data_IF_866199213454
#
_entry.id   IF_866199213454
#
_cell.length_a   1.000
_cell.length_b   1.000
_cell.length_c   1.000
_cell.angle_alpha   90.00
_cell.angle_beta   90.00
_cell.angle_gamma   90.00
#
_symmetry.space_group_name_H-M   'P 1'
#
loop_
_entity.id
_entity.type
_entity.pdbx_description
1 polymer ?
#
# COMPACT_ATOMS: atom_id res chain seq x y z
N UNK A 1 15.26 -2.73 -8.79
CA UNK A 1 14.70 -4.01 -8.23
C UNK A 1 13.30 -3.87 -8.07
N UNK A 2 12.50 -5.40 -7.60
CA UNK A 2 10.95 -5.40 -8.02
C UNK A 2 10.93 -6.28 -6.50
N UNK A 3 10.06 -5.82 -6.09
CA UNK A 3 9.51 -6.54 -4.86
C UNK A 3 8.11 -6.21 -4.03
N UNK A 4 7.20 -7.05 -3.63
CA UNK A 4 6.09 -7.19 -3.48
C UNK A 4 5.73 -6.17 -2.43
N UNK A 5 4.88 -4.70 -2.68
CA UNK A 5 4.60 -4.01 -1.49
C UNK A 5 2.58 -4.52 -1.07
N UNK A 6 3.14 -4.25 -0.35
CA UNK A 6 1.58 -4.39 0.66
C UNK A 6 1.24 -3.05 1.26
N UNK A 7 -0.12 -2.80 0.41
CA UNK A 7 -1.09 -1.86 1.64
C UNK A 7 -2.03 -2.28 2.62
N UNK A 8 -1.96 -1.47 3.25
CA UNK A 8 -2.23 -1.92 4.64
C UNK A 8 -3.27 -0.47 4.91
N UNK A 9 -4.77 -1.15 5.49
CA UNK A 9 -5.66 -0.40 5.79
C UNK A 9 -5.93 -0.19 7.31
N UNK A 10 -5.42 0.82 8.15
CA UNK A 10 -5.89 1.04 9.32
C UNK A 10 -7.33 0.71 9.91
N UNK A 11 -7.55 -0.63 10.59
CA UNK A 11 -8.90 -0.61 10.71
C UNK A 11 -8.92 -0.40 12.66
N UNK A 12 -10.23 0.51 12.72
CA UNK A 12 -10.28 0.46 14.08
C UNK A 12 -11.31 0.32 14.55
N UNK A 13 -11.85 -0.77 15.62
CA UNK A 13 -13.19 -1.30 16.15
C UNK A 13 -14.31 0.10 16.48
N UNK A 14 -15.29 0.28 15.88
CA UNK A 14 -15.90 1.47 15.88
C UNK A 14 -17.60 1.05 17.20
N UNK A 15 -17.90 -0.11 16.76
CA UNK A 15 -18.52 -0.51 17.40
C UNK A 15 -19.35 -2.31 17.68
N UNK A 16 -19.58 -2.77 19.05
CA UNK A 16 -20.24 -4.06 19.15
C UNK A 16 -21.58 -3.72 18.87
N UNK A 17 -21.65 -5.05 18.34
CA UNK A 17 -23.14 -5.66 18.18
C UNK A 17 -23.37 -6.22 19.07
N UNK A 18 -25.06 -6.58 19.20
CA UNK A 18 -25.78 -7.17 20.54
C UNK A 18 -26.88 -8.13 19.83
N UNK A 19 -26.94 -7.83 18.04
CA UNK A 19 -27.59 -8.83 17.97
C UNK A 19 -27.29 -10.09 17.70
N UNK A 20 -28.64 -10.95 17.60
CA UNK A 20 -27.97 -12.79 17.87
C UNK A 20 -29.24 -12.97 16.62
N UNK A 21 -28.71 -13.96 15.71
CA UNK A 21 -29.32 -14.80 14.60
C UNK A 21 -28.53 -14.80 13.64
N UNK A 22 -29.20 -14.84 12.31
CA UNK A 22 -28.32 -15.35 10.99
C UNK A 22 -28.05 -13.41 10.36
N UNK A 23 -26.87 -13.54 9.71
CA UNK A 23 -27.34 -12.10 9.09
C UNK A 23 -27.59 -12.78 7.59
N UNK A 24 -28.52 -12.18 7.12
CA UNK A 24 -29.59 -12.51 6.48
C UNK A 24 -29.51 -11.50 5.18
N UNK A 25 -28.94 -9.96 4.92
CA UNK A 25 -28.64 -9.19 4.26
C UNK A 25 -27.21 -8.31 4.44
N UNK A 26 -26.56 -7.96 3.51
CA UNK A 26 -25.35 -6.74 3.88
C UNK A 26 -25.51 -5.39 3.11
N UNK A 27 -26.13 -4.30 3.57
CA UNK A 27 -25.88 -3.09 3.37
C UNK A 27 -25.04 -2.24 2.97
N UNK A 28 -23.98 -2.63 3.35
CA UNK A 28 -22.63 -1.45 3.20
C UNK A 28 -21.89 -2.38 2.25
N UNK A 29 -20.82 -1.96 1.81
CA UNK A 29 -19.76 -2.48 0.94
C UNK A 29 -18.25 -1.62 2.10
N UNK A 30 -17.68 -2.52 1.63
CA UNK A 30 -16.04 -1.95 2.17
C UNK A 30 -15.77 -0.84 1.84
N UNK A 31 -15.72 -0.12 2.62
CA UNK A 31 -15.33 1.76 2.43
C UNK A 31 -15.97 2.37 2.10
N UNK A 32 -17.50 1.91 2.02
CA UNK A 32 -18.55 2.83 2.19
C UNK A 32 -18.57 4.02 3.46
N UNK A 33 -18.95 5.36 3.37
CA UNK A 33 -19.27 6.06 4.31
C UNK A 33 -20.81 6.47 4.62
N UNK A 34 -21.01 5.82 5.88
CA UNK A 34 -22.15 5.59 6.67
C UNK A 34 -21.99 6.92 7.51
N UNK A 35 -23.99 7.16 7.59
CA UNK A 35 -24.23 8.53 8.55
C UNK A 35 -24.87 7.41 9.59
N UNK A 36 -25.20 8.57 10.48
CA UNK A 36 -26.35 8.09 11.47
C UNK A 36 -27.90 7.67 10.98
N UNK A 37 -28.37 6.52 11.10
CA UNK A 37 -29.59 5.93 10.30
C UNK A 37 -29.73 4.77 9.52
N UNK A 38 -28.56 4.55 9.13
CA UNK A 38 -27.61 4.03 7.60
C UNK A 38 -27.75 2.37 8.31
N UNK A 39 -28.51 1.19 7.59
CA UNK A 39 -28.86 0.05 7.72
C UNK A 39 -27.46 -0.63 7.49
N UNK A 40 -26.33 -1.52 8.34
CA UNK A 40 -25.00 -1.93 7.71
C UNK A 40 -25.79 -3.19 7.51
N UNK A 41 -26.62 -4.48 7.93
CA UNK A 41 -26.63 -5.06 7.53
C UNK A 41 -28.10 -5.88 8.19
N UNK A 42 -28.88 -6.92 8.16
CA UNK A 42 -29.81 -7.29 8.37
C UNK A 42 -29.62 -8.90 9.09
N UNK A 43 -30.16 -8.83 10.54
CA UNK A 43 -30.27 -10.24 11.19
C UNK A 43 -31.48 -10.47 11.18
N UNK A 44 -31.95 -12.21 10.60
CA UNK A 44 -33.19 -13.06 10.53
C UNK A 44 -34.27 -11.86 10.20
N UNK A 45 -33.84 -11.08 9.26
CA UNK A 45 -34.72 -10.21 8.36
C UNK A 45 -34.93 -8.96 8.57
N UNK A 46 -34.03 -8.47 10.11
CA UNK A 46 -34.33 -7.23 11.15
C UNK A 46 -33.27 -6.54 10.67
N UNK A 47 -33.33 -5.06 10.15
CA UNK A 47 -31.92 -4.09 9.94
C UNK A 47 -31.77 -3.79 11.63
N UNK A 48 -30.26 -3.75 11.27
CA UNK A 48 -28.98 -3.15 12.25
C UNK A 48 -28.89 -2.11 11.64
N UNK A 49 -29.24 -0.48 12.03
CA UNK A 49 -28.93 0.59 11.70
C UNK A 49 -27.78 0.79 12.95
N UNK A 50 -26.61 2.10 12.45
CA UNK A 50 -26.23 2.65 12.79
C UNK A 50 -26.48 3.93 13.54
N UNK A 51 -25.93 4.58 14.69
CA UNK A 51 -26.45 5.64 15.23
C UNK A 51 -24.58 6.04 16.62
N UNK A 52 -25.03 7.72 16.50
CA UNK A 52 -24.29 8.18 17.03
C UNK A 52 -24.30 8.09 18.28
N UNK A 53 -23.36 7.56 19.05
CA UNK A 53 -24.11 7.17 20.64
C UNK A 53 -22.32 6.55 21.51
N UNK A 54 -22.21 6.76 22.95
CA UNK A 54 -21.18 6.74 23.26
C UNK A 54 -20.91 5.61 24.21
N UNK A 55 -22.54 5.01 24.13
CA UNK A 55 -22.81 3.75 25.04
C UNK A 55 -22.81 2.69 23.91
N UNK A 56 -22.41 1.57 24.26
CA UNK A 56 -22.79 0.33 23.10
C UNK A 56 -24.30 -0.02 23.52
N UNK A 57 -24.73 -0.45 22.36
CA UNK A 57 -26.33 -1.26 22.95
C UNK A 57 -26.19 -2.02 23.68
N UNK A 58 -26.50 -2.71 25.00
CA UNK A 58 -26.85 -3.48 26.19
C UNK A 58 -27.95 -4.51 26.63
N UNK A 59 -29.03 -3.52 26.43
CA UNK A 59 -30.45 -4.01 27.04
C UNK A 59 -31.56 -3.58 26.12
N UNK A 60 -32.65 -4.26 25.59
CA UNK A 60 -33.86 -3.62 25.52
C UNK A 60 -34.27 -2.39 25.97
N UNK A 61 -34.50 -1.74 25.24
CA UNK A 61 -35.31 -0.33 25.34
C UNK A 61 -36.76 -0.37 25.25
N UNK A 62 -37.56 -0.26 26.24
CA UNK A 62 -39.17 0.30 25.83
C UNK A 62 -39.68 1.09 27.19
N UNK A 63 -40.77 1.84 27.29
CA UNK A 63 -41.56 2.44 28.04
C UNK A 63 -40.95 2.12 29.70
N UNK A 64 -40.55 3.07 29.71
CA UNK A 64 -39.74 3.24 31.40
C UNK A 64 -38.96 2.89 31.76
N UNK A 65 -38.09 3.08 30.17
CA UNK A 65 -36.40 2.42 30.43
C UNK A 65 -35.80 3.90 30.98
N UNK A 66 -35.16 3.95 31.73
CA UNK A 66 -34.23 5.38 31.81
C UNK A 66 -32.52 5.03 31.91
N UNK A 67 -32.05 6.09 31.45
CA UNK A 67 -30.50 6.13 30.93
C UNK A 67 -29.90 6.93 30.09
N UNK A 68 -28.51 7.21 30.13
CA UNK A 68 -27.97 7.62 29.05
C UNK A 68 -28.26 6.86 27.92
N UNK A 69 -28.05 5.22 27.61
CA UNK A 69 -28.55 4.54 26.18
C UNK A 69 -29.96 5.25 25.38
N UNK A 70 -30.90 5.42 26.90
CA UNK A 70 -32.45 6.04 26.57
C UNK A 70 -32.36 7.19 25.95
N UNK A 71 -31.41 8.23 26.52
CA UNK A 71 -30.72 9.51 26.15
C UNK A 71 -30.18 9.44 24.67
N UNK A 72 -29.25 8.88 24.15
CA UNK A 72 -28.63 8.77 22.61
C UNK A 72 -30.01 7.85 22.34
N UNK A 73 -30.75 6.89 22.11
CA UNK A 73 -31.84 6.44 21.54
C UNK A 73 -32.83 7.87 21.23
N UNK A 74 -32.91 8.74 22.16
CA UNK A 74 -33.66 9.91 21.88
C UNK A 74 -32.97 10.54 21.03
N UNK A 75 -32.05 10.89 21.02
CA UNK A 75 -31.14 11.93 19.88
C UNK A 75 -30.83 11.13 18.63
N UNK A 76 -30.40 10.05 18.51
CA UNK A 76 -31.16 9.41 17.22
C UNK A 76 -32.42 9.91 16.95
N UNK A 77 -33.34 9.44 17.20
CA UNK A 77 -34.94 10.00 16.97
C UNK A 77 -35.09 10.98 16.42
N UNK A 78 -34.43 12.29 16.98
CA UNK A 78 -34.51 13.62 17.13
C UNK A 78 -34.22 13.86 15.78
N UNK A 79 -32.89 13.34 15.90
CA UNK A 79 -31.88 14.16 14.39
C UNK A 79 -32.27 13.62 13.49
N UNK A 80 -33.24 12.36 13.19
CA UNK A 80 -33.50 11.45 12.49
C UNK A 80 -35.32 11.87 12.47
N UNK A 81 -35.80 12.89 12.87
CA UNK A 81 -37.21 13.55 12.80
C UNK A 81 -38.12 12.43 12.94
N UNK A 82 -37.94 11.92 14.14
CA UNK A 82 -38.95 11.31 14.32
C UNK A 82 -39.59 11.77 15.46
N UNK A 83 -38.68 12.31 16.35
CA UNK A 83 -38.76 12.51 18.13
C UNK A 83 -38.59 14.11 17.88
N UNK A 84 -40.14 14.65 18.52
CA UNK A 84 -39.99 16.26 18.65
C UNK A 84 -39.96 16.58 19.92
N UNK A 85 -38.23 16.74 20.46
CA UNK A 85 -38.53 17.29 21.71
C UNK A 85 -37.33 17.86 21.56
N UNK A 86 -37.19 19.18 22.53
CA UNK A 86 -36.36 19.83 22.26
C UNK A 86 -34.50 19.35 22.90
N UNK A 87 -34.58 18.91 24.21
CA UNK A 87 -33.71 18.10 24.06
C UNK A 87 -34.18 17.09 25.12
N UNK A 88 -33.55 15.72 24.98
CA UNK A 88 -33.33 14.32 25.30
C UNK A 88 -32.98 14.39 26.95
N UNK A 89 -34.63 13.59 27.14
CA UNK A 89 -34.43 13.60 29.27
C UNK A 89 -33.66 11.97 29.78
N UNK A 90 -33.61 11.18 28.51
CA UNK A 90 -33.09 10.02 29.45
C UNK A 90 -34.08 9.12 29.44
N UNK A 91 -35.47 9.19 29.40
CA UNK A 91 -36.92 8.63 30.30
C UNK A 91 -37.24 7.96 28.76
N UNK A 92 -37.77 6.73 28.90
CA UNK A 92 -38.15 6.39 27.57
C UNK A 92 -39.89 5.93 28.17
N UNK A 93 -40.63 7.15 27.57
CA UNK A 93 -42.21 7.82 27.64
C UNK A 93 -42.59 7.41 26.46
N UNK A 94 -44.23 7.43 26.76
CA UNK A 94 -44.99 7.07 25.55
C UNK A 94 -44.98 8.02 24.23
N UNK A 95 -44.34 9.22 24.66
CA UNK A 95 -43.56 9.73 23.13
C UNK A 95 -42.65 9.26 22.23
N UNK A 96 -41.59 8.55 23.40
CA UNK A 96 -40.16 7.88 22.60
C UNK A 96 -41.16 6.50 22.09
N UNK A 97 -41.80 6.09 23.04
CA UNK A 97 -42.43 4.85 22.52
C UNK A 97 -43.32 5.07 21.12
N UNK A 98 -43.86 6.14 21.05
CA UNK A 98 -44.57 6.57 19.47
C UNK A 98 -43.81 6.95 18.58
N UNK A 99 -42.35 7.53 18.74
CA UNK A 99 -41.09 8.09 17.61
C UNK A 99 -40.50 6.45 17.10
N UNK A 100 -40.19 5.71 18.37
CA UNK A 100 -40.00 4.59 17.93
C UNK A 100 -40.64 3.46 17.37
N UNK A 101 -42.10 3.60 17.32
CA UNK A 101 -42.84 3.37 16.47
C UNK A 101 -43.11 3.21 14.83
N UNK A 102 -42.83 4.99 14.79
CA UNK A 102 -42.69 5.53 13.37
C UNK A 102 -41.43 5.43 12.81
N UNK A 103 -40.58 4.56 13.47
CA UNK A 103 -38.91 4.84 12.96
C UNK A 103 -39.52 3.26 12.42
N UNK A 104 -39.57 2.32 13.32
CA UNK A 104 -39.83 0.97 12.96
C UNK A 104 -40.84 0.47 11.93
N UNK A 105 -41.67 1.50 11.68
CA UNK A 105 -42.45 1.36 10.48
C UNK A 105 -41.72 1.87 8.81
N UNK A 106 -41.09 2.53 9.40
CA UNK A 106 -40.31 3.15 8.26
C UNK A 106 -38.93 2.05 8.01
N UNK A 107 -38.64 1.35 8.93
CA UNK A 107 -37.84 0.35 8.64
C UNK A 107 -38.20 -0.86 8.58
N UNK A 108 -39.56 -0.76 8.24
CA UNK A 108 -40.37 -1.99 7.83
C UNK A 108 -40.36 -3.41 8.60
N UNK A 109 -40.36 -3.19 10.12
CA UNK A 109 -39.88 -4.35 11.11
C UNK A 109 -41.51 -4.00 11.76
N UNK A 110 -41.99 -4.81 12.93
CA UNK A 110 -43.30 -4.86 13.94
C UNK A 110 -42.91 -3.52 14.60
N UNK A 111 -44.15 -2.70 14.61
CA UNK A 111 -44.38 -1.63 15.08
C UNK A 111 -44.45 -1.80 16.70
N UNK A 112 -43.52 -2.36 17.71
CA UNK A 112 -43.95 -2.51 18.77
C UNK A 112 -43.32 -1.66 19.94
N UNK A 113 -42.97 -0.90 19.04
CA UNK A 113 -42.44 0.34 20.46
C UNK A 113 -41.09 0.02 21.14
N UNK A 114 -40.55 -1.14 21.34
CA UNK A 114 -39.56 -1.67 21.68
C UNK A 114 -38.41 -1.68 20.70
N UNK A 115 -36.60 -0.97 21.18
CA UNK A 115 -35.96 -1.04 20.55
C UNK A 115 -34.81 -2.06 20.87
N UNK A 116 -34.88 -3.29 20.31
CA UNK A 116 -33.71 -4.22 20.93
C UNK A 116 -32.25 -4.06 20.97
N UNK A 117 -31.72 -4.38 22.06
CA UNK A 117 -30.11 -4.21 21.68
C UNK A 117 -29.27 -4.81 20.26
N UNK A 118 -29.81 -5.42 19.53
CA UNK A 118 -29.41 -5.72 18.62
C UNK A 118 -29.89 -4.68 17.57
N UNK A 119 -30.76 -3.86 17.66
CA UNK A 119 -31.61 -3.43 16.55
C UNK A 119 -30.47 -1.73 16.25
N UNK A 120 -29.64 -1.30 17.15
CA UNK A 120 -28.83 -0.01 16.87
C UNK A 120 -27.47 -0.54 17.65
N UNK A 121 -26.35 -0.36 16.28
CA UNK A 121 -25.11 -0.13 16.78
C UNK A 121 -25.01 1.31 17.07
N UNK A 122 -24.15 1.54 18.48
CA UNK A 122 -23.86 3.04 18.52
C UNK A 122 -22.39 3.01 18.57
N UNK A 123 -21.89 4.39 17.25
CA UNK A 123 -20.52 5.00 17.68
C UNK A 123 -20.27 5.72 18.07
N UNK A 124 -19.23 6.48 18.05
CA UNK A 124 -18.40 7.74 18.83
C UNK A 124 -18.90 8.73 17.93
N UNK A 125 -18.49 8.27 16.77
CA UNK A 125 -18.03 9.49 15.60
C UNK A 125 -18.91 9.08 14.24
N UNK A 126 -19.91 9.84 13.55
CA UNK A 126 -20.70 9.73 12.38
C UNK A 126 -20.59 10.90 11.49
N UNK A 127 -20.30 11.35 10.34
CA UNK A 127 -20.02 10.17 9.55
C UNK A 127 -18.81 9.57 9.04
N UNK A 128 -18.52 8.27 9.28
CA UNK A 128 -17.76 7.65 8.71
C UNK A 128 -17.31 6.53 7.94
N UNK A 129 -16.54 6.18 7.30
CA UNK A 129 -15.56 5.11 6.23
C UNK A 129 -15.51 4.32 7.40
N UNK A 130 -16.69 3.10 6.62
CA UNK A 130 -16.50 1.52 7.70
C UNK A 130 -16.33 0.69 6.49
N UNK A 131 -15.69 -0.70 7.64
CA UNK A 131 -15.98 -1.95 7.06
C UNK A 131 -16.33 -2.50 7.96
N UNK A 132 -17.24 -3.87 7.57
CA UNK A 132 -17.49 -4.93 8.11
C UNK A 132 -16.79 -5.70 8.96
N UNK A 133 -17.25 -6.67 10.07
CA UNK A 133 -15.63 -6.80 10.82
C UNK A 133 -16.00 -8.85 9.87
N UNK A 134 -15.07 -9.16 9.49
CA UNK A 134 -14.99 -10.62 8.95
C UNK A 134 -15.56 -11.46 9.51
N UNK A 135 -15.76 -11.28 10.48
CA UNK A 135 -17.39 -11.98 11.19
C UNK A 135 -18.48 -12.01 10.60
N UNK A 136 -18.63 -10.95 10.13
CA UNK A 136 -19.86 -9.79 9.43
C UNK A 136 -19.92 -10.68 8.07
N UNK A 137 -20.86 -11.80 7.87
CA UNK A 137 -20.89 -12.16 6.07
C UNK A 137 -22.23 -12.96 6.32
N UNK A 138 -22.63 -12.84 4.86
CA UNK A 138 -24.19 -13.44 4.99
C UNK A 138 -23.91 -14.64 4.89
N UNK A 139 -25.07 -15.34 5.96
CA UNK A 139 -25.49 -16.54 6.60
C UNK A 139 -24.41 -16.67 8.20
N UNK A 140 -23.87 -15.60 8.60
CA UNK A 140 -23.14 -15.74 9.59
C UNK A 140 -23.42 -16.04 10.49
N UNK A 141 -23.64 -16.37 12.08
CA UNK A 141 -24.33 -16.37 12.97
C UNK A 141 -23.62 -15.51 14.44
N UNK A 142 -24.28 -14.44 14.55
CA UNK A 142 -24.12 -13.46 15.27
C UNK A 142 -24.26 -14.06 16.96
N UNK A 143 -23.27 -13.65 17.58
CA UNK A 143 -23.56 -13.14 18.94
C UNK A 143 -23.26 -12.10 19.39
N UNK A 144 -23.90 -11.98 20.62
CA UNK A 144 -23.33 -9.76 21.29
C UNK A 144 -22.32 -10.08 21.76
N UNK A 145 -21.39 -8.94 21.37
CA UNK A 145 -20.14 -8.52 22.75
C UNK A 145 -19.23 -8.33 21.18
N UNK A 146 -19.04 -8.66 20.04
CA UNK A 146 -18.44 -8.75 19.07
C UNK A 146 -18.67 -7.72 18.53
N UNK A 147 -17.03 -6.95 17.85
CA UNK A 147 -17.09 -5.88 17.06
C UNK A 147 -17.68 -6.08 15.85
N UNK A 148 -18.62 -5.38 15.08
CA UNK A 148 -19.41 -5.80 13.57
C UNK A 148 -19.29 -4.41 13.17
N UNK A 149 -18.32 -3.62 13.16
CA UNK A 149 -18.16 -2.32 12.53
C UNK A 149 -16.49 -1.85 12.52
N UNK A 150 -15.95 -1.33 11.49
CA UNK A 150 -14.18 -0.45 11.77
C UNK A 150 -14.40 0.60 11.21
N UNK A 151 -13.86 1.48 11.97
CA UNK A 151 -13.71 2.67 10.88
C UNK A 151 -12.42 2.15 10.01
N UNK A 152 -12.32 2.89 9.01
CA UNK A 152 -11.26 2.45 7.99
C UNK A 152 -10.18 4.04 7.87
N UNK A 153 -8.91 4.06 8.29
CA UNK A 153 -8.35 5.12 7.74
C UNK A 153 -8.49 5.74 6.37
N UNK A 154 -8.12 7.09 6.39
CA UNK A 154 -8.43 8.38 5.25
C UNK A 154 -7.43 7.73 3.84
N UNK A 155 -6.49 7.14 4.21
CA UNK A 155 -5.46 6.21 3.37
C UNK A 155 -4.93 4.97 3.62
N UNK A 156 -4.27 4.15 2.97
CA UNK A 156 -3.63 2.64 3.41
C UNK A 156 -2.16 3.26 3.16
N UNK A 157 -1.45 2.91 4.60
CA UNK A 157 -0.07 2.49 4.54
C UNK A 157 0.93 1.46 3.37
N UNK A 158 1.85 2.22 2.74
CA UNK A 158 2.23 1.14 2.01
C UNK A 158 3.62 0.56 2.58
N UNK A 159 3.58 -0.47 2.81
CA UNK A 159 4.90 -1.18 3.15
C UNK A 159 5.71 -2.44 1.92
N UNK A 160 7.05 -2.48 2.37
CA UNK A 160 7.59 -3.38 1.72
C UNK A 160 8.82 -4.13 2.53
N UNK A 161 8.07 -5.46 2.90
CA UNK A 161 9.10 -6.13 3.80
C UNK A 161 10.09 -7.35 2.91
N UNK A 162 10.85 -7.19 3.56
CA UNK A 162 12.64 -7.47 2.82
C UNK A 162 12.86 -8.25 4.35
N UNK A 163 13.62 -9.58 3.70
CA UNK A 163 13.99 -10.49 4.12
C UNK A 163 15.81 -9.99 4.75
N UNK A 164 16.29 -10.61 5.29
CA UNK A 164 17.92 -10.57 5.93
C UNK A 164 18.68 -10.72 4.54
N UNK A 165 18.58 -11.20 3.70
CA UNK A 165 19.17 -11.18 2.45
C UNK A 165 18.75 -10.27 1.57
N UNK A 166 17.82 -9.72 1.59
CA UNK A 166 17.21 -9.01 0.48
C UNK A 166 17.49 -7.02 1.11
N UNK A 167 17.50 -7.56 2.29
CA UNK A 167 17.96 -6.04 2.88
C UNK A 167 19.21 -5.42 2.56
N UNK A 168 20.28 -6.01 2.57
CA UNK A 168 21.69 -5.88 2.11
C UNK A 168 21.93 -5.40 1.00
N UNK A 169 20.52 -5.49 -0.09
CA UNK A 169 20.76 -5.47 -1.22
C UNK A 169 20.16 -3.98 -1.92
N UNK A 170 19.42 -3.50 -0.52
CA UNK A 170 18.32 -2.30 -1.32
C UNK A 170 19.09 -1.37 -0.73
N UNK A 171 18.24 -0.24 -1.23
CA UNK A 171 18.77 0.99 -0.09
C UNK A 171 17.90 1.41 1.01
N UNK A 172 18.17 1.96 1.71
CA UNK A 172 16.99 2.22 3.17
C UNK A 172 16.48 3.51 2.94
N UNK A 173 16.58 4.26 1.56
CA UNK A 173 15.98 5.92 0.87
C UNK A 173 16.26 5.71 -0.40
N UNK A 174 15.45 6.43 -0.97
CA UNK A 174 15.18 6.53 -2.68
C UNK A 174 14.17 6.92 -3.19
N UNK A 175 14.12 6.99 -4.18
CA UNK A 175 12.72 7.27 -5.03
C UNK A 175 12.34 5.84 -5.18
N UNK A 176 11.16 4.96 -5.40
CA UNK A 176 9.89 4.10 -5.43
C UNK A 176 8.91 4.03 -6.73
N UNK A 177 8.83 3.15 -7.51
CA UNK A 177 7.62 3.21 -8.45
C UNK A 177 7.22 1.82 -8.06
N UNK A 178 5.82 2.16 -7.59
CA UNK A 178 4.59 1.46 -7.36
C UNK A 178 3.77 1.28 -8.42
N UNK A 179 3.56 -0.40 -8.81
CA UNK A 179 2.59 -0.47 -9.87
C UNK A 179 1.74 -1.53 -9.66
N UNK A 180 0.23 -0.69 -9.54
CA UNK A 180 -1.17 -2.35 -9.67
C UNK A 180 -1.09 -2.40 -11.17
N UNK A 181 -2.36 -3.25 -10.96
CA UNK A 181 -3.10 -3.43 -12.15
C UNK A 181 -3.58 -2.19 -13.30
N UNK A 182 -3.63 -1.04 -12.98
CA UNK A 182 -4.15 0.05 -13.70
C UNK A 182 -3.56 1.13 -13.14
N UNK A 183 -2.90 1.24 -12.31
CA UNK A 183 -2.26 2.47 -11.43
C UNK A 183 -0.82 2.40 -10.97
N UNK A 184 0.34 3.40 -11.70
CA UNK A 184 1.53 3.52 -11.23
C UNK A 184 1.67 4.64 -10.10
N UNK A 185 2.53 4.85 -8.78
CA UNK A 185 2.47 5.58 -8.33
C UNK A 185 4.36 6.05 -7.77
N UNK A 186 4.28 7.08 -7.88
CA UNK A 186 6.20 7.15 -7.98
C UNK A 186 6.05 7.91 -6.13
N UNK A 187 7.06 7.31 -5.46
CA UNK A 187 7.15 7.08 -4.19
C UNK A 187 8.16 7.50 -3.82
N UNK A 188 8.60 7.97 -2.44
CA UNK A 188 10.02 7.40 -1.46
C UNK A 188 9.98 6.86 -0.65
N UNK A 189 11.18 6.13 -0.24
CA UNK A 189 11.77 5.27 1.82
C UNK A 189 11.47 6.48 2.33
N UNK A 190 9.98 6.38 2.67
CA UNK A 190 10.31 7.58 3.87
C UNK A 190 10.91 6.84 5.90
N UNK A 191 10.61 5.57 5.56
CA UNK A 191 11.39 5.41 7.03
C UNK A 191 11.96 3.68 6.61
N UNK A 192 13.21 3.06 7.16
CA UNK A 192 13.39 1.82 7.45
C UNK A 192 13.67 1.16 8.62
N UNK A 193 13.03 0.14 9.24
CA UNK A 193 12.49 -0.20 10.17
C UNK A 193 12.97 -1.77 10.50
N UNK A 194 13.54 -2.55 11.19
CA UNK A 194 14.12 -4.09 11.54
C UNK A 194 13.33 -5.01 12.38
N UNK A 195 12.33 -5.46 12.03
CA UNK A 195 11.44 -6.12 13.12
C UNK A 195 12.20 -7.35 13.58
N UNK A 196 11.66 -7.67 14.88
CA UNK A 196 11.92 -8.36 16.12
C UNK A 196 12.35 -10.07 15.20
N UNK A 197 11.70 -10.14 14.26
CA UNK A 197 11.95 -11.40 13.44
C UNK A 197 13.12 -10.97 12.28
N UNK A 198 13.99 -10.06 12.32
CA UNK A 198 14.87 -9.87 11.33
C UNK A 198 14.49 -9.62 9.91
N UNK A 199 12.92 -9.02 9.26
CA UNK A 199 12.75 -8.34 8.43
C UNK A 199 12.96 -6.51 8.03
N UNK A 200 13.18 -6.76 7.14
CA UNK A 200 13.46 -5.45 7.56
C UNK A 200 12.30 -4.07 6.31
N UNK A 201 11.76 -4.04 7.15
CA UNK A 201 10.31 -3.08 6.51
C UNK A 201 10.53 -1.69 6.04
N UNK A 202 10.49 -1.35 4.52
CA UNK A 202 10.06 -0.14 4.31
C UNK A 202 9.20 0.35 4.09
N UNK A 203 8.85 1.56 4.55
CA UNK A 203 7.57 2.21 4.93
C UNK A 203 7.82 3.63 3.42
N UNK A 204 6.61 3.85 2.43
CA UNK A 204 6.82 4.27 0.94
C UNK A 204 5.91 4.92 1.28
N UNK A 205 5.76 6.55 1.45
CA UNK A 205 4.93 7.56 1.37
C UNK A 205 5.23 8.39 -0.41
N UNK A 206 4.54 9.32 -0.63
CA UNK A 206 4.60 10.33 -1.52
C UNK A 206 5.65 11.30 -1.48
N UNK A 207 6.45 11.70 -2.33
CA UNK A 207 7.99 12.51 -2.21
C UNK A 207 7.44 13.56 -1.32
N UNK A 208 6.03 14.38 -0.94
CA UNK A 208 5.82 15.57 -0.38
C UNK A 208 5.64 14.94 1.14
N UNK A 209 5.58 13.52 1.29
CA UNK A 209 5.40 13.14 2.85
C UNK A 209 3.72 12.79 3.08
N UNK A 210 3.13 12.84 2.15
CA UNK A 210 1.83 12.53 1.85
C UNK A 210 1.48 11.15 1.71
N UNK A 211 0.57 10.59 1.51
CA UNK A 211 -0.07 9.13 1.00
C UNK A 211 0.38 8.89 -0.22
N UNK A 212 0.74 7.66 -0.61
CA UNK A 212 1.51 7.00 -1.85
C UNK A 212 0.32 7.16 -3.02
N UNK A 213 -0.70 6.98 -2.48
CA UNK A 213 -1.91 6.91 -3.57
C UNK A 213 -2.57 8.41 -3.60
N UNK A 214 -2.11 9.06 -2.89
CA UNK A 214 -2.50 10.58 -3.14
C UNK A 214 -4.25 10.85 -3.04
N UNK A 215 -4.76 11.33 -3.91
CA UNK A 215 -6.20 11.39 -4.53
C UNK A 215 -6.99 10.18 -4.88
N UNK A 216 -6.24 9.26 -5.29
CA UNK A 216 -6.51 8.02 -5.53
C UNK A 216 -6.74 6.65 -4.76
N UNK A 217 -6.35 6.96 -3.45
CA UNK A 217 -6.51 5.86 -1.99
C UNK A 217 -7.94 5.04 -2.56
N UNK A 218 -9.13 5.84 -2.53
CA UNK A 218 -10.39 4.77 -3.30
C UNK A 218 -10.28 3.70 -4.15
N UNK A 219 -9.12 3.58 -4.70
CA UNK A 219 -8.61 2.42 -6.13
C UNK A 219 -7.68 1.62 -4.99
N UNK A 220 -7.00 1.71 -4.12
CA UNK A 220 -6.77 1.04 -3.52
C UNK A 220 -8.03 -0.17 -2.59
N UNK A 221 -7.71 -1.34 -2.74
CA UNK A 221 -8.55 -2.38 -2.18
C UNK A 221 -9.12 -2.34 -0.50
N UNK A 222 -10.35 -2.31 -0.42
CA UNK A 222 -10.36 -3.25 1.04
C UNK A 222 -10.44 -3.88 1.20
N UNK A 223 -9.47 -4.89 1.50
CA UNK A 223 -9.22 -6.10 0.95
C UNK A 223 -9.13 -6.61 3.34
N UNK A 224 -9.77 -7.90 3.35
CA UNK A 224 -9.66 -8.77 4.65
C UNK A 224 -8.09 -8.86 4.94
N UNK A 225 -7.12 -9.39 3.89
CA UNK A 225 -5.79 -9.32 3.60
C UNK A 225 -5.44 -8.12 2.82
N UNK A 226 -3.66 -7.71 3.37
CA UNK A 226 -3.00 -6.97 2.35
C UNK A 226 -3.25 -6.62 0.97
N UNK A 227 -3.49 -5.60 0.42
CA UNK A 227 -3.92 -5.26 -1.05
C UNK A 227 -2.20 -5.51 -1.58
N UNK A 228 -2.05 -6.45 -2.46
CA UNK A 228 -0.50 -6.76 -2.70
C UNK A 228 -0.42 -5.55 -4.63
N UNK A 229 0.86 -5.24 -4.76
CA UNK A 229 1.28 -4.33 -5.31
C UNK A 229 2.92 -4.49 -6.28
N UNK A 230 3.44 -4.07 -7.00
CA UNK A 230 4.77 -4.52 -7.56
C UNK A 230 5.51 -3.19 -7.02
N UNK A 231 6.43 -3.10 -5.87
CA UNK A 231 7.56 -2.05 -5.78
C UNK A 231 9.02 -2.22 -6.62
N UNK A 232 8.96 -1.31 -7.36
CA UNK A 232 10.31 -0.58 -8.09
C UNK A 232 11.22 0.08 -7.40
N UNK A 233 12.71 -0.06 -6.91
CA UNK A 233 13.50 0.48 -5.83
C UNK A 233 14.26 0.85 -7.13
N UNK A 234 14.01 2.20 -7.67
CA UNK A 234 15.41 3.23 -8.55
C UNK A 234 16.63 3.21 -7.88
N UNK A 235 17.40 2.41 -8.01
CA UNK A 235 18.69 2.50 -7.85
C UNK A 235 19.94 3.30 -8.34
N UNK A 236 19.34 4.29 -9.40
CA UNK A 236 20.07 4.55 -10.32
C UNK A 236 19.33 5.84 -10.66
N UNK A 237 19.13 7.21 -10.69
CA UNK A 237 18.33 8.12 -11.11
C UNK A 237 18.58 8.32 -12.58
N UNK A 238 17.08 8.59 -13.14
CA UNK A 238 17.22 8.57 -14.48
C UNK A 238 17.81 10.32 -14.87
N UNK A 239 19.09 10.28 -15.51
CA UNK A 239 19.96 11.74 -15.72
C UNK A 239 19.41 11.58 -17.18
N UNK A 240 19.28 13.01 -17.65
CA UNK A 240 18.68 13.27 -18.96
C UNK A 240 20.34 13.95 -19.55
N UNK A 241 20.78 13.43 -20.35
CA UNK A 241 21.68 14.07 -21.12
C UNK A 241 22.66 13.01 -22.13
N UNK A 242 23.57 13.39 -23.27
CA UNK A 242 24.16 12.67 -23.87
C UNK A 242 24.70 10.76 -23.48
N UNK A 243 24.19 9.88 -24.10
CA UNK A 243 24.50 9.01 -23.71
C UNK A 243 25.34 8.10 -24.06
N UNK A 244 26.91 7.35 -24.12
CA UNK A 244 27.98 6.90 -24.22
C UNK A 244 28.04 5.63 -23.87
N UNK A 245 28.43 4.76 -24.85
CA UNK A 245 28.80 3.67 -24.34
C UNK A 245 30.22 3.28 -22.82
N UNK A 246 29.60 2.30 -22.01
CA UNK A 246 30.43 2.70 -20.89
C UNK A 246 31.95 1.96 -21.50
N UNK A 247 32.19 2.05 -22.54
CA UNK A 247 33.59 1.27 -23.23
C UNK A 247 34.33 2.17 -23.69
N UNK A 248 33.70 3.42 -24.01
CA UNK A 248 33.72 5.23 -24.67
C UNK A 248 34.38 5.64 -23.39
N UNK A 249 34.23 5.41 -22.24
CA UNK A 249 34.88 6.42 -20.98
C UNK A 249 35.96 5.87 -20.49
N UNK A 250 37.24 6.54 -20.83
CA UNK A 250 38.26 6.50 -19.79
C UNK A 250 38.62 7.33 -18.51
N UNK A 251 39.54 6.90 -17.68
CA UNK A 251 39.58 7.15 -16.47
C UNK A 251 41.39 7.91 -16.23
N UNK A 252 41.42 9.07 -15.71
CA UNK A 252 43.07 9.67 -16.13
C UNK A 252 43.51 9.13 -14.27
N UNK A 253 44.78 9.30 -14.51
CA UNK A 253 45.30 8.72 -13.12
C UNK A 253 45.20 10.03 -11.45
N UNK A 254 44.17 10.87 -11.74
CA UNK A 254 43.54 11.42 -10.97
C UNK A 254 41.63 10.92 -10.85
N UNK A 255 41.54 9.87 -11.35
CA UNK A 255 39.81 9.69 -11.15
C UNK A 255 38.91 10.27 -12.06
N UNK A 256 39.64 11.82 -12.68
CA UNK A 256 38.70 11.84 -13.62
C UNK A 256 38.15 11.35 -14.89
N UNK A 257 37.20 11.16 -15.40
CA UNK A 257 36.50 10.65 -16.62
C UNK A 257 36.75 11.12 -17.71
N UNK A 258 36.91 10.67 -18.80
CA UNK A 258 37.01 11.35 -20.01
C UNK A 258 36.51 10.43 -20.65
N UNK A 259 36.51 11.15 -22.30
CA UNK A 259 35.77 10.54 -23.70
C UNK A 259 36.73 10.70 -24.81
N UNK A 260 37.48 10.44 -25.61
CA UNK A 260 37.96 10.60 -26.88
C UNK A 260 36.84 10.92 -27.91
N UNK A 261 36.69 12.18 -28.42
CA UNK A 261 36.64 12.69 -29.85
C UNK A 261 36.76 11.79 -31.08
N UNK A 262 35.96 11.85 -31.95
CA UNK A 262 36.61 11.49 -33.57
C UNK A 262 37.87 12.37 -33.70
N UNK A 263 38.35 13.59 -33.50
CA UNK A 263 39.04 13.88 -33.72
C UNK A 263 40.67 13.41 -33.18
N UNK A 264 40.46 12.95 -31.99
CA UNK A 264 41.55 12.19 -30.82
C UNK A 264 41.44 13.69 -29.93
N UNK A 265 40.71 14.09 -29.43
CA UNK A 265 40.76 14.85 -27.92
C UNK A 265 39.89 14.51 -27.05
N UNK A 266 40.75 14.51 -26.01
CA UNK A 266 40.10 13.86 -24.88
C UNK A 266 39.46 15.04 -23.88
N UNK A 267 38.32 14.80 -24.20
CA UNK A 267 37.18 16.04 -23.16
C UNK A 267 36.59 15.08 -22.22
N UNK A 268 36.87 16.26 -21.23
CA UNK A 268 36.89 15.50 -19.57
C UNK A 268 35.41 15.82 -19.37
N UNK A 269 34.35 14.63 -18.88
CA UNK A 269 33.11 14.50 -18.13
C UNK A 269 32.68 14.34 -16.73
N UNK A 270 31.50 14.14 -16.41
CA UNK A 270 31.01 14.39 -15.61
C UNK A 270 29.89 12.83 -15.64
N UNK A 271 30.25 11.54 -15.13
CA UNK A 271 29.20 10.60 -15.44
C UNK A 271 27.87 11.10 -14.22
N UNK A 272 26.75 11.46 -14.97
CA UNK A 272 25.71 11.51 -14.13
C UNK A 272 24.88 10.21 -13.97
N UNK A 273 24.59 9.09 -14.48
CA UNK A 273 24.62 7.78 -14.72
C UNK A 273 24.90 6.85 -15.19
N UNK A 274 24.91 5.78 -15.00
CA UNK A 274 25.58 4.57 -15.49
C UNK A 274 24.39 2.98 -15.40
N UNK A 275 24.61 2.51 -16.66
CA UNK A 275 23.65 1.29 -16.35
C UNK A 275 23.84 0.74 -17.92
N UNK A 276 23.42 -0.72 -18.06
CA UNK A 276 23.15 -1.52 -19.05
C UNK A 276 24.03 -0.98 -19.76
N UNK A 277 25.44 -1.31 -19.97
CA UNK A 277 26.43 -0.70 -20.46
C UNK A 277 26.64 1.10 -21.38
N UNK A 278 25.81 1.69 -21.09
CA UNK A 278 25.81 3.06 -20.86
C UNK A 278 26.09 3.95 -19.67
N UNK A 279 26.46 4.86 -20.54
CA UNK A 279 26.48 6.16 -19.14
C UNK A 279 26.08 6.89 -20.13
N UNK A 280 25.56 8.32 -19.29
CA UNK A 280 24.79 9.35 -19.15
C UNK A 280 25.85 10.36 -18.70
N UNK A 281 25.95 11.44 -19.06
CA UNK A 281 27.49 12.36 -19.33
C UNK A 281 26.94 13.49 -19.51
N UNK A 282 27.95 14.78 -19.14
CA UNK A 282 27.67 15.85 -19.09
C UNK A 282 29.12 16.30 -19.36
N UNK A 283 29.21 16.84 -20.50
CA UNK A 283 30.44 17.71 -21.17
C UNK A 283 30.71 17.23 -22.36
N UNK A 284 29.99 16.95 -23.33
CA UNK A 284 29.43 16.78 -24.63
C UNK A 284 28.48 17.15 -25.25
N UNK A 285 27.92 17.27 -26.27
CA UNK A 285 27.05 17.43 -27.09
C UNK A 285 26.25 16.08 -27.46
N UNK A 286 24.64 16.23 -27.53
CA UNK A 286 24.09 14.99 -28.53
C UNK A 286 24.30 15.09 -29.80
N UNK A 287 24.95 14.03 -30.32
CA UNK A 287 25.08 14.35 -31.75
C UNK A 287 27.09 13.97 -31.77
N UNK A 288 27.69 13.91 -30.59
CA UNK A 288 29.27 14.40 -31.29
C UNK A 288 29.51 12.47 -31.10
N UNK A 289 30.43 11.95 -31.67
CA UNK A 289 30.93 10.65 -32.26
C UNK A 289 31.99 10.67 -31.39
N UNK A 290 32.08 9.83 -30.19
CA UNK A 290 33.32 9.11 -29.21
C UNK A 290 33.66 7.39 -29.79
N UNK A 291 35.07 7.86 -29.73
CA UNK A 291 36.06 6.66 -29.82
C UNK A 291 35.64 5.46 -28.84
N UNK A 292 35.56 4.05 -28.68
CA UNK A 292 35.41 2.92 -27.81
C UNK A 292 37.18 2.89 -27.54
N UNK A 293 37.22 2.89 -26.21
CA UNK A 293 38.75 2.46 -25.59
C UNK A 293 38.84 0.54 -26.21
N UNK A 294 39.65 0.17 -27.15
CA UNK A 294 40.25 -1.01 -27.34
C UNK A 294 39.70 -1.06 -29.17
N UNK A 295 39.22 -0.11 -30.00
CA UNK A 295 39.33 -0.26 -31.29
C UNK A 295 40.44 0.04 -31.83
N UNK A 296 41.27 -0.71 -32.59
CA UNK A 296 42.77 -0.61 -33.50
C UNK A 296 42.53 0.57 -34.23
N UNK A 297 43.44 1.67 -34.24
CA UNK A 297 43.22 2.69 -34.97
C UNK A 297 43.54 2.37 -36.79
N UNK A 298 42.97 2.56 -37.50
CA UNK A 298 42.63 2.24 -38.79
C UNK A 298 44.19 3.18 -39.51
N UNK A 299 44.35 3.81 -38.90
CA UNK A 299 45.35 4.41 -39.10
C UNK A 299 47.11 4.70 -39.40
N UNK A 300 47.35 3.34 -37.82
CA UNK A 300 48.87 3.25 -38.09
C UNK A 300 49.31 2.02 -38.95
N UNK A 301 49.81 2.49 -39.65
CA UNK A 301 50.32 1.47 -41.17
C UNK A 301 52.05 1.37 -40.38
N UNK A 302 52.27 0.34 -40.16
CA UNK A 302 53.96 -0.01 -40.14
C UNK A 302 54.88 1.32 -39.97
N UNK A 303 55.83 0.54 -38.95
CA UNK A 303 57.24 1.49 -39.21
C UNK A 303 57.93 -0.29 -38.42
N UNK A 304 58.38 -1.03 -40.00
CA UNK A 304 59.09 -2.09 -39.77
C UNK A 304 60.68 -1.73 -39.37
N UNK A 305 61.24 -1.97 -38.79
CA UNK A 305 62.45 -2.02 -38.15
C UNK A 305 62.46 -3.55 -37.15
N UNK A 306 63.56 -4.33 -38.16
CA UNK A 306 64.04 -5.51 -38.02
C UNK A 306 64.65 -6.09 -36.75
N UNK A 307 64.89 -6.86 -35.82
CA UNK A 307 65.92 -7.12 -34.81
C UNK A 307 66.26 -8.81 -34.65
N UNK A 308 67.09 -9.53 -35.44
CA UNK A 308 67.24 -10.40 -35.56
C UNK A 308 67.57 -11.37 -34.47
N UNK A 309 67.59 -12.65 -33.98
CA UNK A 309 67.81 -13.25 -32.65
C UNK A 309 67.08 -14.46 -32.34
N UNK A 310 67.37 -15.47 -33.11
CA UNK A 310 68.16 -16.85 -32.79
C UNK A 310 67.60 -17.71 -31.49
N UNK A 311 67.32 -19.21 -31.68
CA UNK A 311 68.02 -20.17 -30.86
C UNK A 311 66.73 -21.04 -29.87
N UNK A 312 66.31 -21.89 -30.99
CA UNK A 312 66.06 -23.41 -30.46
C UNK A 312 65.46 -23.73 -29.02
N UNK A 313 64.76 -24.24 -28.70
CA UNK A 313 64.68 -25.66 -28.60
C UNK A 313 63.24 -26.46 -28.27
N UNK A 314 63.28 -27.39 -28.81
CA UNK A 314 62.33 -28.61 -28.93
C UNK A 314 61.64 -29.39 -27.14
N UNK A 315 60.70 -29.69 -27.95
CA UNK A 315 60.59 -30.97 -26.35
C UNK A 315 59.08 -31.12 -25.98
N UNK A 316 58.15 -31.61 -26.87
CA UNK A 316 57.30 -32.88 -27.59
C UNK A 316 56.72 -33.64 -26.32
N UNK A 317 55.21 -33.45 -26.52
CA UNK A 317 54.54 -34.74 -26.36
C UNK A 317 54.29 -35.20 -24.68
N UNK A 318 53.11 -35.56 -24.58
CA UNK A 318 52.21 -36.51 -24.47
C UNK A 318 51.26 -36.43 -23.68
N UNK A 319 49.59 -36.38 -24.23
CA UNK A 319 48.96 -38.06 -23.85
C UNK A 319 48.42 -38.24 -22.64
N UNK A 320 47.43 -38.25 -22.46
CA UNK A 320 46.30 -39.59 -21.73
C UNK A 320 45.98 -39.05 -20.48
N UNK A 321 44.58 -38.89 -20.53
CA UNK A 321 43.84 -40.02 -20.60
C UNK A 321 42.81 -40.69 -19.64
N UNK A 322 41.43 -40.88 -19.47
CA UNK A 322 40.68 -41.35 -18.61
C UNK A 322 39.26 -40.83 -17.92
N UNK A 323 38.76 -40.74 -18.32
CA UNK A 323 37.55 -41.39 -18.01
C UNK A 323 36.74 -42.03 -16.66
N UNK A 324 35.31 -41.40 -16.79
CA UNK A 324 34.64 -42.28 -15.70
C UNK A 324 33.55 -42.34 -14.90
N UNK A 325 32.48 -42.11 -15.02
CA UNK A 325 31.48 -42.69 -13.65
C UNK A 325 30.55 -42.28 -12.83
N UNK A 326 29.63 -41.52 -13.69
CA UNK A 326 28.55 -42.32 -13.39
C UNK A 326 27.88 -42.08 -11.57
N UNK A 327 26.09 -41.45 -11.41
CA UNK A 327 25.82 -41.40 -10.52
C UNK A 327 25.32 -42.91 -9.25
N UNK A 328 24.35 -42.45 -8.30
CA UNK A 328 23.20 -42.12 -8.61
C UNK A 328 22.95 -40.72 -7.80
#
# INVERSE_FOLDING_TARGET
MSFPVAARWDKTPLGTGAATGTVTSLEVAEGDTVAAGDILYTVDLRPVVIASGAVPSFRDLSEGSEGADVRQLQEFLRDAGYLKVRAPDGKFSAATTAAVKKWQKTATVTEDGVVRAGDVVFVGTLPARVVLDPEVFLGAQLTPGKAVVSSLGLSPTFVMELSADQAGLVPTSGPVSVTGSDVTWDGVIASATTTTNGLLVLTLTAPDGGSLCGVACSSVPVAEKDALFTGNIITVEAATGPAVPAAAIGTRAGGEAFVVTEDGEQVPVTILSQGNGRAVVDGIAVGDVVRLFGEKDPGASGGTTGGKGDGSDAGTAETEGGTGGTTP
#
